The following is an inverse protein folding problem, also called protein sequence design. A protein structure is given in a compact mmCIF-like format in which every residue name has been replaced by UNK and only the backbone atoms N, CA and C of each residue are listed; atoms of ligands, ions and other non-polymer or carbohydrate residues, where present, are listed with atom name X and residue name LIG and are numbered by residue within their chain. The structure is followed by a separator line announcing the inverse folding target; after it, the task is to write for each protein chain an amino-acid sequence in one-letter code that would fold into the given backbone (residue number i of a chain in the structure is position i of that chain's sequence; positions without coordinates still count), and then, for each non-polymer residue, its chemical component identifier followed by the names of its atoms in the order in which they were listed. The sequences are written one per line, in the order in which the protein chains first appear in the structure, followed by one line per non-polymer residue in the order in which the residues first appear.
data_IF_233232594531
#
_entry.id   IF_233232594531
#
_cell.length_a   1.000
_cell.length_b   1.000
_cell.length_c   1.000
_cell.angle_alpha   90.00
_cell.angle_beta   90.00
_cell.angle_gamma   90.00
#
_symmetry.space_group_name_H-M   'P 1'
#
loop_
_entity.id
_entity.type
_entity.pdbx_description
1 polymer ?
#
# COMPACT_ATOMS: atom_id res chain seq x y z
N UNK A 1 -8.36 21.39 -5.91
CA UNK A 1 -9.37 20.74 -5.83
C UNK A 1 -9.37 19.03 -5.76
N UNK A 2 -9.87 18.58 -5.25
CA UNK A 2 -9.00 16.78 -4.26
C UNK A 2 -10.22 16.00 -5.24
N UNK A 3 -9.49 16.00 -6.22
CA UNK A 3 -10.33 14.52 -7.09
C UNK A 3 -10.15 13.59 -6.48
N UNK A 4 -10.86 12.65 -6.47
CA UNK A 4 -11.18 11.22 -5.62
C UNK A 4 -10.08 10.26 -6.73
N UNK A 5 -9.08 9.39 -6.20
CA UNK A 5 -8.15 8.46 -6.83
C UNK A 5 -9.67 8.00 -7.16
N UNK A 6 -9.34 7.36 -8.74
CA UNK A 6 -9.46 6.06 -9.62
C UNK A 6 -9.80 4.83 -9.25
N UNK A 7 -10.31 3.97 -9.12
CA UNK A 7 -10.48 2.56 -9.06
C UNK A 7 -8.92 1.84 -9.19
N UNK A 8 -8.49 2.80 -10.68
CA UNK A 8 -7.13 2.57 -10.98
C UNK A 8 -6.20 3.00 -10.55
N UNK A 9 -6.22 3.97 -10.13
CA UNK A 9 -5.14 4.41 -9.33
C UNK A 9 -4.75 4.46 -7.72
N UNK A 10 -5.74 3.68 -7.31
CA UNK A 10 -6.09 3.37 -6.46
C UNK A 10 -4.94 1.44 -5.99
N UNK A 11 -5.79 0.98 -6.98
CA UNK A 11 -5.54 -0.26 -7.61
C UNK A 11 -3.46 0.03 -8.04
N UNK A 12 -3.17 0.49 -8.53
CA UNK A 12 -2.00 0.36 -8.82
C UNK A 12 -1.07 1.19 -7.60
N UNK A 13 -1.48 1.92 -7.08
CA UNK A 13 -1.03 2.42 -5.51
C UNK A 13 -0.71 0.87 -4.74
N UNK A 14 -1.37 0.50 -4.61
CA UNK A 14 -1.81 -0.52 -3.55
C UNK A 14 -0.58 -2.11 -4.29
N UNK A 15 -0.73 -2.01 -5.71
CA UNK A 15 0.32 -2.83 -6.49
C UNK A 15 1.59 -2.49 -6.77
N UNK A 16 1.90 -0.91 -6.75
CA UNK A 16 3.56 -0.65 -6.34
C UNK A 16 3.76 -0.94 -4.55
N UNK A 17 3.41 -0.64 -4.02
CA UNK A 17 3.51 -0.68 -2.39
C UNK A 17 3.53 -2.30 -2.36
N UNK A 18 2.48 -2.90 -2.64
CA UNK A 18 2.94 -4.82 -2.44
C UNK A 18 4.12 -5.12 -3.15
N UNK A 19 5.08 -4.24 -4.24
CA UNK A 19 5.99 -4.63 -4.57
C UNK A 19 7.40 -4.27 -3.98
N UNK A 20 7.04 -3.34 -3.64
CA UNK A 20 8.23 -2.40 -2.39
C UNK A 20 8.38 -3.30 -1.64
N UNK A 21 7.19 -3.95 -0.78
CA UNK A 21 7.16 -5.21 0.31
C UNK A 21 7.97 -6.16 0.12
N UNK A 22 7.55 -6.99 -1.02
CA UNK A 22 7.90 -8.40 -1.90
C UNK A 22 9.61 -7.96 -1.97
N UNK A 23 9.91 -6.59 -1.91
CA UNK A 23 11.40 -6.71 -2.33
C UNK A 23 12.19 -6.34 -1.22
N UNK A 24 11.43 -6.65 0.01
CA UNK A 24 12.01 -6.19 1.15
C UNK A 24 11.92 -5.05 1.76
N UNK A 25 11.27 -4.14 1.56
CA UNK A 25 11.18 -3.06 1.97
C UNK A 25 10.16 -2.70 3.34
N UNK A 26 10.75 -2.28 4.67
CA UNK A 26 10.15 -2.63 5.75
C UNK A 26 8.39 -1.57 5.28
N UNK A 27 7.39 -2.73 6.02
CA UNK A 27 5.97 -2.00 6.24
C UNK A 27 5.89 -0.90 7.67
N UNK A 28 5.52 0.06 7.33
CA UNK A 28 5.41 1.50 8.06
C UNK A 28 4.27 0.76 9.40
N UNK A 29 3.18 0.00 8.76
CA UNK A 29 2.67 -0.22 10.15
C UNK A 29 3.50 -1.32 11.07
N UNK A 30 2.85 -1.06 12.42
CA UNK A 30 3.29 -1.89 13.54
C UNK A 30 2.60 -3.20 12.90
N UNK A 31 2.88 -3.98 12.48
CA UNK A 31 2.72 -5.38 12.62
C UNK A 31 2.98 -6.47 13.42
N UNK A 32 2.26 -6.86 14.97
CA UNK A 32 2.56 -7.23 15.88
C UNK A 32 3.15 -8.75 14.76
N UNK A 33 4.38 -9.41 15.37
CA UNK A 33 5.06 -10.59 14.39
C UNK A 33 3.78 -11.38 14.46
N UNK A 34 3.01 -12.03 15.23
CA UNK A 34 1.80 -12.46 15.14
C UNK A 34 0.86 -11.98 14.12
N UNK A 35 0.46 -11.35 13.65
CA UNK A 35 0.26 -10.84 12.62
C UNK A 35 0.79 -11.01 10.98
N UNK A 36 1.98 -10.93 11.31
CA UNK A 36 2.54 -11.08 10.10
C UNK A 36 2.76 -12.96 9.81
N UNK A 37 2.40 -13.62 10.52
CA UNK A 37 2.74 -15.23 10.64
C UNK A 37 1.19 -15.15 10.10
N UNK A 38 0.28 -14.67 10.63
CA UNK A 38 -0.93 -14.81 10.03
C UNK A 38 -1.51 -14.37 8.71
N UNK A 39 -0.99 -13.52 8.00
CA UNK A 39 -0.81 -13.38 6.80
C UNK A 39 -0.09 -14.39 5.85
N UNK A 40 1.16 -14.55 6.35
CA UNK A 40 1.80 -15.61 5.79
C UNK A 40 2.84 -14.75 4.59
N UNK A 41 2.97 -13.30 4.91
CA UNK A 41 3.74 -12.88 4.65
C UNK A 41 3.19 -11.81 3.32
N UNK A 42 1.67 -12.02 3.26
CA UNK A 42 1.26 -11.91 1.93
C UNK A 42 1.17 -10.25 1.11
N UNK A 43 2.44 -9.66 0.53
CA UNK A 43 2.50 -8.24 0.59
C UNK A 43 1.80 -7.59 -0.14
N UNK A 44 0.51 -8.21 -0.64
CA UNK A 44 -0.62 -7.12 -1.13
C UNK A 44 -1.58 -6.72 0.10
N UNK A 45 -1.74 -8.14 0.86
CA UNK A 45 -2.81 -7.67 2.07
C UNK A 45 -2.14 -6.63 3.16
N UNK A 46 -0.64 -6.47 3.20
CA UNK A 46 0.15 -5.73 3.72
C UNK A 46 -0.15 -4.57 3.42
N UNK A 47 0.23 -4.32 1.63
CA UNK A 47 -0.12 -3.11 1.22
C UNK A 47 -1.82 -2.39 1.23
N UNK A 48 -2.43 -3.29 1.13
CA UNK A 48 -4.00 -3.18 1.84
C UNK A 48 -4.46 -2.49 2.78
N UNK A 49 -3.91 -3.11 4.38
CA UNK A 49 -4.02 -2.03 5.34
C UNK A 49 -3.31 -0.68 5.32
N UNK A 50 -2.07 -0.79 4.56
CA UNK A 50 -1.29 0.19 4.62
C UNK A 50 -1.95 1.54 4.07
N UNK A 51 -2.71 1.10 2.83
CA UNK A 51 -4.14 1.71 2.33
C UNK A 51 -5.29 2.03 3.22
N UNK A 52 -5.67 1.43 4.18
CA UNK A 52 -6.62 1.51 4.55
C UNK A 52 -6.62 2.48 6.22
N UNK A 53 -5.28 1.66 6.75
CA UNK A 53 -4.53 3.37 7.11
C UNK A 53 -4.52 4.67 7.16
N UNK A 54 -4.53 4.83 5.92
CA UNK A 54 -3.58 5.77 5.05
C UNK A 54 -1.63 6.85 5.54
N UNK A 55 -1.51 5.28 5.57
CA UNK A 55 0.18 5.75 6.13
C UNK A 55 0.64 5.19 4.99
N UNK A 56 0.57 5.02 3.59
CA UNK A 56 0.97 5.02 2.19
C UNK A 56 1.93 5.95 1.87
N UNK A 57 3.38 5.87 1.75
CA UNK A 57 4.08 6.92 1.40
C UNK A 57 4.49 6.77 0.00
N UNK A 58 2.85 6.64 -0.84
CA UNK A 58 3.02 7.04 -2.20
C UNK A 58 1.58 7.88 -2.60
N UNK A 59 2.39 8.88 -3.40
CA UNK A 59 1.35 9.99 -3.76
C UNK A 59 0.47 10.08 -5.08
N UNK A 60 -0.59 9.69 -5.48
CA UNK A 60 -0.92 9.71 -6.95
C UNK A 60 -0.72 11.53 -7.52
N UNK A 61 -0.12 11.42 -8.41
CA UNK A 61 -0.13 12.86 -9.43
C UNK A 61 -0.97 13.00 -10.42
N UNK A 62 -1.49 13.49 -10.83
CA UNK A 62 -2.21 13.80 -11.60
C UNK A 62 -1.75 14.44 -13.23
N UNK A 63 -1.13 14.17 -14.00
CA UNK A 63 -0.62 15.02 -15.13
C UNK A 63 -1.40 16.12 -15.98
N UNK A 64 -1.63 16.84 -15.73
CA UNK A 64 -2.45 18.24 -16.14
C UNK A 64 -1.33 18.35 -17.52
N UNK A 65 -1.88 18.52 -18.75
CA UNK A 65 -1.34 19.06 -19.97
C UNK A 65 -2.26 19.83 -20.27
#
# INVERSE_FOLDING_TARGET
MSRKPSRFAIARLISARALMIAMGAPPLIKLSKEDLERINYSPIKIAMMEYEKGVLPLVVRFKGT
#
